data_IF_906730246372
#
_entry.id   IF_906730246372
#
_cell.length_a   1.000
_cell.length_b   1.000
_cell.length_c   1.000
_cell.angle_alpha   90.00
_cell.angle_beta   90.00
_cell.angle_gamma   90.00
#
_symmetry.space_group_name_H-M   'P 1'
#
loop_
_entity.id
_entity.type
_entity.pdbx_description
1 polymer ?
#
# COMPACT_ATOMS: atom_id res chain seq x y z
N UNK A 1 3.64 61.18 10.93
CA UNK A 1 3.22 60.16 10.18
C UNK A 1 3.80 58.80 9.76
N UNK A 2 2.52 57.59 10.68
CA UNK A 2 3.41 56.72 10.27
C UNK A 2 2.75 55.73 9.48
N UNK A 3 3.38 55.52 8.30
CA UNK A 3 3.00 54.46 6.82
C UNK A 3 3.18 53.38 7.36
N UNK A 4 1.89 52.82 7.79
CA UNK A 4 1.75 51.34 8.17
C UNK A 4 2.04 50.29 6.64
N UNK A 5 3.22 49.99 7.15
CA UNK A 5 3.34 49.03 5.85
C UNK A 5 2.47 47.67 5.81
N UNK A 6 1.60 47.29 5.24
CA UNK A 6 0.84 45.89 5.33
C UNK A 6 1.52 45.38 4.96
N UNK A 7 2.37 44.46 5.42
CA UNK A 7 2.81 42.90 4.70
C UNK A 7 1.82 42.10 4.30
N UNK A 8 1.53 42.04 3.20
CA UNK A 8 0.30 40.88 3.02
C UNK A 8 1.56 39.45 2.88
N UNK A 9 1.15 39.09 4.41
CA UNK A 9 1.92 37.55 4.33
C UNK A 9 0.78 36.58 3.04
N UNK A 10 1.78 36.13 2.03
CA UNK A 10 0.87 35.75 0.40
C UNK A 10 1.18 34.14 1.81
N UNK A 11 0.04 33.44 2.24
CA UNK A 11 0.26 32.36 2.65
C UNK A 11 -0.15 30.96 1.21
N UNK A 12 1.03 31.04 1.13
CA UNK A 12 1.58 29.91 -0.32
C UNK A 12 0.89 28.56 0.37
N UNK A 13 -0.76 28.46 0.01
CA UNK A 13 -1.00 26.87 0.31
C UNK A 13 -0.62 26.46 -0.76
N UNK A 14 0.73 25.67 -0.26
CA UNK A 14 0.96 24.05 -0.94
C UNK A 14 0.04 23.11 -1.50
N UNK A 15 -1.02 23.49 -2.28
CA UNK A 15 -1.37 22.11 -2.37
C UNK A 15 -0.91 20.77 -3.18
N UNK A 16 -0.46 20.23 -2.43
CA UNK A 16 0.33 18.80 -2.21
C UNK A 16 -1.36 17.88 -3.48
N UNK A 17 -1.14 18.21 -4.63
CA UNK A 17 -2.49 17.12 -4.50
C UNK A 17 -1.83 15.63 -4.85
N UNK A 18 -2.52 14.67 -3.57
CA UNK A 18 -2.66 13.49 -3.38
C UNK A 18 -2.29 13.13 -4.68
N UNK A 19 -1.64 12.38 -5.66
CA UNK A 19 -1.68 11.98 -6.68
C UNK A 19 -2.33 10.03 -6.64
N UNK A 20 -2.84 10.24 -6.66
CA UNK A 20 -3.62 8.64 -6.82
C UNK A 20 -3.11 8.33 -8.00
N UNK A 21 -2.42 7.05 -7.85
CA UNK A 21 -2.12 6.05 -9.53
C UNK A 21 -3.13 5.49 -9.79
N UNK A 22 -3.57 5.61 -11.08
CA UNK A 22 -5.04 5.07 -11.43
C UNK A 22 -4.26 3.21 -11.15
N UNK A 23 -5.59 2.48 -10.35
CA UNK A 23 -5.28 1.09 -10.34
C UNK A 23 -6.32 0.55 -10.15
N UNK A 24 -6.36 -0.92 -11.43
CA UNK A 24 -7.32 -1.26 -11.72
C UNK A 24 -7.39 -3.11 -11.70
N UNK A 25 -8.29 -3.93 -11.17
CA UNK A 25 -8.20 -5.62 -11.01
C UNK A 25 -8.00 -5.77 -9.64
N UNK A 26 -8.48 -7.01 -9.51
CA UNK A 26 -8.93 -7.30 -7.83
C UNK A 26 -8.10 -6.37 -6.32
N UNK A 27 -6.89 -6.14 -6.88
CA UNK A 27 -6.14 -4.98 -5.59
C UNK A 27 -7.46 -3.75 -5.52
N UNK A 28 -8.11 -3.00 -6.14
CA UNK A 28 -8.75 -2.16 -5.98
C UNK A 28 -10.26 -2.50 -5.40
N UNK A 29 -10.53 -3.60 -5.69
CA UNK A 29 -11.61 -4.00 -4.92
C UNK A 29 -11.64 -3.97 -3.30
N UNK A 30 -12.91 -4.52 -2.66
CA UNK A 30 -12.91 -3.39 -1.36
C UNK A 30 -12.15 -4.33 -0.37
N UNK A 31 -11.97 -3.87 0.47
CA UNK A 31 -11.53 -5.46 2.04
C UNK A 31 -12.74 -6.56 2.44
N UNK A 32 -14.15 -5.43 2.32
CA UNK A 32 -15.03 -6.49 2.50
C UNK A 32 -15.06 -7.62 1.60
N UNK A 33 -15.13 -7.66 0.39
CA UNK A 33 -14.91 -8.43 -0.55
C UNK A 33 -13.81 -9.65 -0.02
N UNK A 34 -12.34 -9.19 -0.04
CA UNK A 34 -11.36 -10.07 0.43
C UNK A 34 -12.05 -11.03 1.95
N UNK A 35 -12.35 -10.60 2.83
CA UNK A 35 -13.11 -10.96 3.94
C UNK A 35 -14.00 -11.99 3.20
N UNK A 36 -14.85 -11.60 2.65
CA UNK A 36 -16.07 -12.55 1.84
C UNK A 36 -15.36 -13.74 0.86
N UNK A 37 -14.46 -13.68 0.14
CA UNK A 37 -13.62 -14.45 -0.62
C UNK A 37 -13.21 -15.35 -0.01
N UNK A 38 -12.35 -14.77 1.02
CA UNK A 38 -11.33 -15.49 2.18
C UNK A 38 -12.41 -16.78 2.93
N UNK A 39 -13.41 -16.83 3.22
CA UNK A 39 -14.12 -17.82 3.47
C UNK A 39 -14.44 -18.67 2.87
N UNK A 40 -14.97 -18.43 1.45
CA UNK A 40 -15.12 -19.70 0.46
C UNK A 40 -13.89 -19.94 -0.46
N UNK A 41 -12.64 -19.27 0.12
CA UNK A 41 -11.59 -19.80 -1.18
C UNK A 41 -11.31 -19.54 -2.05
N UNK A 42 -12.14 -17.97 -2.35
CA UNK A 42 -12.30 -17.44 -3.67
C UNK A 42 -11.34 -16.29 -3.50
N UNK A 43 -10.25 -15.97 -2.60
CA UNK A 43 -9.69 -14.60 -2.25
C UNK A 43 -8.48 -14.65 -3.25
N UNK A 44 -7.90 -16.35 -4.28
CA UNK A 44 -6.59 -16.39 -4.58
C UNK A 44 -6.82 -15.09 -5.83
N UNK A 45 -7.72 -14.80 -6.00
CA UNK A 45 -7.44 -13.30 -7.55
C UNK A 45 -6.89 -12.10 -6.75
N UNK A 46 -7.33 -11.75 -5.66
CA UNK A 46 -6.94 -10.97 -4.61
C UNK A 46 -5.27 -10.56 -4.61
N UNK A 47 -4.81 -11.97 -3.74
CA UNK A 47 -3.96 -12.46 -3.01
C UNK A 47 -3.20 -12.63 -4.41
N UNK A 48 -3.09 -12.96 -5.48
CA UNK A 48 -2.11 -12.68 -6.65
C UNK A 48 -2.43 -11.42 -7.09
N UNK A 49 -2.96 -10.83 -7.10
CA UNK A 49 -2.88 -9.10 -7.83
C UNK A 49 -1.97 -8.65 -6.62
N UNK A 50 -1.98 -8.93 -5.60
CA UNK A 50 -1.21 -8.27 -3.81
C UNK A 50 0.09 -8.64 -4.36
N UNK A 51 0.68 -9.66 -5.04
CA UNK A 51 1.87 -10.96 -4.79
C UNK A 51 2.61 -10.10 -6.26
N UNK A 52 1.72 -9.59 -7.58
CA UNK A 52 2.25 -8.93 -8.57
C UNK A 52 2.36 -7.86 -8.39
N UNK A 53 1.55 -6.77 -7.16
CA UNK A 53 2.15 -5.34 -6.85
C UNK A 53 3.47 -5.58 -6.26
N UNK A 54 3.85 -6.87 -5.39
CA UNK A 54 5.15 -6.56 -4.58
C UNK A 54 6.17 -6.81 -5.63
N UNK A 55 6.08 -7.69 -6.73
CA UNK A 55 6.98 -8.32 -6.94
C UNK A 55 7.12 -7.14 -8.30
N UNK A 56 6.39 -6.33 -8.96
CA UNK A 56 6.55 -4.96 -9.28
C UNK A 56 7.17 -4.18 -8.44
N UNK A 57 6.87 -4.20 -7.03
CA UNK A 57 7.79 -2.95 -6.84
C UNK A 57 9.05 -3.36 -6.31
N UNK A 58 9.68 -4.95 -6.20
CA UNK A 58 10.95 -5.42 -6.42
C UNK A 58 11.69 -5.01 -7.21
N UNK A 59 10.86 -5.07 -8.98
CA UNK A 59 11.07 -4.46 -10.13
C UNK A 59 11.77 -3.29 -10.33
N UNK A 60 10.74 -2.55 -9.94
CA UNK A 60 10.70 -1.07 -10.21
C UNK A 60 11.47 0.19 -9.55
N UNK A 61 11.26 -0.36 -8.04
CA UNK A 61 11.18 0.58 -7.02
C UNK A 61 12.33 0.22 -6.13
N UNK A 62 12.41 -0.90 -5.58
CA UNK A 62 13.50 -1.49 -4.40
C UNK A 62 14.77 -1.69 -4.90
N UNK A 63 15.74 -0.86 -4.12
CA UNK A 63 17.00 -0.34 -4.42
C UNK A 63 17.80 -1.13 -3.39
N UNK A 64 17.40 -1.82 -2.31
CA UNK A 64 18.18 -2.96 -1.70
C UNK A 64 18.74 -3.71 -2.86
N UNK A 65 19.71 -5.11 -1.53
CA UNK A 65 20.69 -6.29 -2.03
C UNK A 65 20.27 -7.24 -1.85
N UNK A 66 18.83 -7.34 -0.92
CA UNK A 66 18.09 -8.24 -0.16
C UNK A 66 17.84 -9.46 -1.94
N UNK A 67 18.28 -10.75 -1.32
CA UNK A 67 18.22 -11.86 -2.83
C UNK A 67 16.69 -11.82 -3.63
N UNK A 68 16.08 -11.61 -2.64
CA UNK A 68 14.70 -11.89 -2.41
C UNK A 68 13.37 -10.61 -2.49
N UNK A 69 14.15 -9.51 -3.02
CA UNK A 69 13.51 -8.20 -2.72
C UNK A 69 13.13 -7.92 -1.47
N UNK A 70 11.70 -7.35 -1.17
CA UNK A 70 11.03 -7.65 0.10
C UNK A 70 10.41 -8.36 0.67
N UNK A 71 10.22 -9.87 -0.28
CA UNK A 71 9.62 -10.45 -0.17
C UNK A 71 10.34 -11.17 1.44
N UNK A 72 11.93 -11.32 1.40
CA UNK A 72 12.83 -11.68 2.30
C UNK A 72 12.47 -13.43 2.43
N UNK A 73 11.79 -13.74 3.42
CA UNK A 73 11.40 -15.07 3.52
C UNK A 73 10.03 -15.30 4.17
N UNK A 74 9.50 -14.21 3.49
CA UNK A 74 7.95 -14.13 3.66
C UNK A 74 6.94 -15.21 2.69
N UNK A 75 6.39 -15.94 2.80
CA UNK A 75 5.53 -16.53 1.92
C UNK A 75 4.59 -15.90 1.53
N UNK A 76 3.64 -16.56 0.81
CA UNK A 76 2.42 -15.98 0.58
C UNK A 76 1.17 -16.10 1.00
N UNK A 77 1.30 -17.42 1.92
CA UNK A 77 0.40 -17.83 3.12
C UNK A 77 0.02 -16.89 3.96
N UNK A 78 1.48 -16.48 4.36
CA UNK A 78 1.83 -15.13 5.61
C UNK A 78 1.54 -13.78 5.37
N UNK A 79 1.49 -12.96 4.07
CA UNK A 79 0.95 -12.06 3.04
C UNK A 79 -0.72 -12.25 3.11
N UNK A 80 -1.26 -13.62 3.21
CA UNK A 80 -2.44 -13.97 2.78
C UNK A 80 -3.16 -13.43 4.37
N UNK A 81 -2.27 -13.73 5.58
CA UNK A 81 -3.05 -13.50 6.58
C UNK A 81 -2.76 -12.30 7.11
N UNK A 82 -1.33 -11.51 6.92
CA UNK A 82 -1.17 -10.30 7.12
C UNK A 82 -2.81 -9.30 6.05
N UNK A 83 -3.19 -9.87 5.25
CA UNK A 83 -4.30 -9.38 4.35
C UNK A 83 -5.24 -9.37 5.11
N UNK A 84 -5.69 -10.62 5.65
CA UNK A 84 -6.62 -10.99 6.99
C UNK A 84 -6.98 -9.39 7.81
N UNK A 85 -5.79 -9.62 8.47
CA UNK A 85 -5.60 -8.72 9.54
C UNK A 85 -6.13 -7.43 9.39
N UNK A 86 -5.39 -6.75 8.09
CA UNK A 86 -5.47 -5.22 7.55
C UNK A 86 -6.93 -5.10 7.38
N UNK A 87 -7.35 -6.33 6.37
CA UNK A 87 -8.71 -5.98 5.87
C UNK A 87 -10.19 -5.86 6.93
N UNK A 88 -9.77 -6.71 8.14
CA UNK A 88 -10.61 -6.81 9.27
C UNK A 88 -10.78 -5.75 10.06
N UNK A 89 -9.23 -4.96 10.24
CA UNK A 89 -9.23 -3.67 10.62
C UNK A 89 -9.81 -2.30 9.83
N UNK A 90 -9.28 -2.68 8.60
CA UNK A 90 -9.88 -1.54 7.41
C UNK A 90 -11.01 -2.15 6.62
N UNK A 91 -11.96 -2.25 7.35
CA UNK A 91 -13.24 -2.90 6.33
C UNK A 91 -13.26 -1.98 5.07
N UNK A 92 -13.08 -0.89 4.75
CA UNK A 92 -13.92 0.43 3.91
C UNK A 92 -12.44 0.45 2.74
N UNK A 93 -11.14 -0.09 3.26
CA UNK A 93 -9.77 -0.28 2.31
C UNK A 93 -9.98 -0.89 1.52
N UNK A 94 -9.13 -1.40 0.65
CA UNK A 94 -8.81 -2.14 -0.64
C UNK A 94 -7.06 -2.96 -0.41
N UNK A 95 -7.20 -4.27 -0.62
CA UNK A 95 -6.19 -5.28 -0.91
C UNK A 95 -4.74 -3.93 -1.53
N UNK A 96 -5.44 -3.19 -2.42
CA UNK A 96 -4.00 -2.31 -2.95
C UNK A 96 -3.52 -1.36 -1.77
N UNK A 97 -4.31 -1.07 -0.99
CA UNK A 97 -3.87 0.07 0.10
C UNK A 97 -3.18 -0.89 1.16
N UNK A 98 -3.33 -2.30 1.65
CA UNK A 98 -2.79 -2.75 2.49
C UNK A 98 -1.65 -3.30 1.61
N UNK A 99 -1.52 -3.79 0.34
CA UNK A 99 -0.41 -3.94 -0.06
C UNK A 99 1.12 -2.43 0.23
N UNK A 100 0.42 -1.85 -0.15
CA UNK A 100 1.41 -0.52 0.20
C UNK A 100 1.78 -0.49 1.64
N UNK A 101 0.96 -0.72 2.44
CA UNK A 101 1.68 -0.63 3.72
C UNK A 101 2.61 -1.88 3.78
N UNK A 102 2.20 -2.90 3.55
CA UNK A 102 3.06 -4.27 3.49
C UNK A 102 4.25 -4.29 3.29
N UNK A 103 4.22 -3.32 1.57
CA UNK A 103 5.71 -3.07 1.14
C UNK A 103 6.45 -2.56 2.28
N UNK A 104 6.40 -1.57 2.88
CA UNK A 104 7.12 -0.91 3.71
C UNK A 104 7.36 -1.57 5.14
N UNK A 105 6.43 -2.26 5.43
CA UNK A 105 6.89 -3.18 6.86
C UNK A 105 7.67 -4.12 6.32
N UNK A 106 7.55 -4.91 5.38
CA UNK A 106 8.16 -6.02 4.80
C UNK A 106 9.90 -5.49 4.31
N UNK A 107 10.31 -4.17 3.80
CA UNK A 107 11.45 -3.80 4.12
C UNK A 107 11.81 -3.33 5.17
N UNK A 108 11.33 -2.74 5.88
CA UNK A 108 11.84 -2.54 7.49
C UNK A 108 11.69 -3.57 8.10
N UNK A 109 11.90 -4.93 7.60
CA UNK A 109 12.13 -5.92 8.44
C UNK A 109 13.45 -7.09 7.67
N UNK A 110 13.98 -6.48 6.82
CA UNK A 110 15.07 -6.71 6.50
C UNK A 110 15.93 -6.69 7.04
N UNK A 111 17.54 -7.71 6.80
CA UNK A 111 18.66 -6.91 7.61
C UNK A 111 19.21 -5.83 7.20
N UNK A 112 19.40 -4.64 7.84
CA UNK A 112 20.38 -3.79 7.59
C UNK A 112 21.47 -4.12 6.84
#
# INVERSE_FOLDING_TARGET
MSKSKVAFAILILAFTSAYSAPIKGAGASSCGLWVEDRKVGAHFVQLNWVLGFISAYNEYVYKGRAPNGVFGNVDPSAIGVWLDNYCQANPLSTPYAGARRLVEELESLLPK
#
